data_IF_091380931951
#
_entry.id   IF_091380931951
#
_cell.length_a   1.000
_cell.length_b   1.000
_cell.length_c   1.000
_cell.angle_alpha   90.00
_cell.angle_beta   90.00
_cell.angle_gamma   90.00
#
_symmetry.space_group_name_H-M   'P 1'
#
loop_
_entity.id
_entity.type
_entity.pdbx_description
1 polymer ?
#
# COMPACT_ATOMS: atom_id res chain seq x y z
N UNK A 1 15.36 -12.54 -7.07
CA UNK A 1 16.09 -11.90 -5.61
C UNK A 1 14.55 -12.44 -4.43
N UNK A 2 15.17 -12.79 -3.27
CA UNK A 2 13.97 -12.43 -2.05
C UNK A 2 14.17 -14.07 -1.30
N UNK A 3 12.77 -14.39 -0.52
CA UNK A 3 12.33 -13.06 -0.17
C UNK A 3 13.21 -12.18 0.77
N UNK A 4 12.43 -11.15 0.99
CA UNK A 4 13.32 -10.23 2.13
C UNK A 4 12.53 -9.93 3.00
N UNK A 5 13.30 -9.51 4.25
CA UNK A 5 12.48 -8.70 5.32
C UNK A 5 11.35 -9.13 5.56
N UNK A 6 10.29 -8.70 5.90
CA UNK A 6 9.18 -9.55 7.03
C UNK A 6 7.66 -9.40 5.74
N UNK A 7 6.78 -9.28 6.21
CA UNK A 7 5.77 -9.90 5.32
C UNK A 7 4.35 -9.11 5.99
N UNK A 8 3.53 -8.52 5.72
CA UNK A 8 1.49 -8.16 6.09
C UNK A 8 1.38 -9.12 7.30
N UNK A 9 0.72 -8.73 8.10
CA UNK A 9 -0.10 -9.11 9.17
C UNK A 9 -0.94 -9.59 8.32
N UNK A 10 -1.85 -11.01 8.84
CA UNK A 10 -3.48 -11.34 8.39
C UNK A 10 -4.46 -11.33 9.22
N UNK A 11 -4.77 -10.31 8.95
CA UNK A 11 -6.09 -9.69 10.36
C UNK A 11 -7.07 -9.36 9.80
N UNK A 12 -8.36 -9.71 10.49
CA UNK A 12 -9.67 -9.01 9.56
C UNK A 12 -10.03 -8.29 9.91
N UNK A 13 -11.20 -7.76 9.14
CA UNK A 13 -12.14 -5.91 9.05
C UNK A 13 -11.00 -5.53 8.34
N UNK A 14 -10.11 -6.23 7.45
CA UNK A 14 -9.11 -5.30 6.58
C UNK A 14 -10.11 -4.71 5.01
N UNK A 15 -9.04 -3.76 5.16
CA UNK A 15 -8.88 -3.02 3.75
C UNK A 15 -8.04 -2.91 2.93
N UNK A 16 -7.87 -3.29 1.64
CA UNK A 16 -6.44 -3.29 0.71
C UNK A 16 -6.33 -2.15 -0.18
N UNK A 17 -5.58 -1.45 0.10
CA UNK A 17 -5.50 -0.45 -0.85
C UNK A 17 -4.38 -0.03 -1.87
N UNK A 18 -4.19 -0.34 -3.11
CA UNK A 18 -3.68 -0.63 -4.37
C UNK A 18 -3.32 -0.12 -5.06
N UNK A 19 -2.14 0.48 -5.82
CA UNK A 19 -1.81 1.48 -6.84
C UNK A 19 -1.85 0.77 -7.80
N UNK A 20 -2.09 0.76 -9.00
CA UNK A 20 -1.27 0.76 -10.26
C UNK A 20 -0.56 -0.71 -9.91
N UNK A 21 0.81 -1.09 -10.60
CA UNK A 21 1.24 -2.41 -10.54
C UNK A 21 1.28 -2.67 -8.83
N UNK A 22 1.12 -2.20 -7.80
CA UNK A 22 0.80 -2.78 -6.44
C UNK A 22 0.40 -3.10 -5.99
N UNK A 23 -0.99 -3.90 -6.89
CA UNK A 23 -1.63 -5.05 -6.63
C UNK A 23 -0.92 -6.52 -6.67
N UNK A 24 -0.45 -6.32 -7.18
CA UNK A 24 1.22 -7.94 -7.33
C UNK A 24 1.08 -7.90 -5.85
N UNK A 25 1.76 -7.30 -5.42
CA UNK A 25 2.52 -7.05 -4.42
C UNK A 25 1.78 -7.73 -3.03
N UNK A 26 0.67 -7.00 -2.98
CA UNK A 26 -0.17 -7.39 -1.55
C UNK A 26 -1.62 -8.55 -2.42
N UNK A 27 -1.06 -9.28 -3.49
CA UNK A 27 -1.74 -10.16 -4.38
C UNK A 27 -1.95 -11.45 -3.21
N UNK A 28 -0.75 -11.87 -2.75
CA UNK A 28 -0.88 -12.93 -1.88
C UNK A 28 -1.58 -12.71 -0.47
N UNK A 29 -1.72 -11.65 -0.45
CA UNK A 29 -2.41 -11.20 1.13
C UNK A 29 -3.70 -11.33 0.88
N UNK A 30 -4.30 -10.84 -0.05
CA UNK A 30 -5.48 -10.96 -0.77
C UNK A 30 -6.49 -11.97 -0.75
N UNK A 31 -5.52 -13.00 -1.08
CA UNK A 31 -6.11 -14.35 -0.92
C UNK A 31 -6.00 -14.97 0.28
N UNK A 32 -5.10 -14.67 1.17
CA UNK A 32 -5.16 -14.93 2.55
C UNK A 32 -5.89 -14.09 3.63
N UNK A 33 -6.69 -13.44 3.12
CA UNK A 33 -7.65 -12.30 3.97
C UNK A 33 -9.29 -12.52 3.34
N UNK A 34 -9.68 -12.89 4.43
CA UNK A 34 -11.38 -13.41 4.50
C UNK A 34 -12.30 -12.07 4.24
N UNK A 35 -12.65 -12.13 2.78
CA UNK A 35 -13.47 -11.04 2.83
C UNK A 35 -13.20 -9.18 2.93
N UNK A 36 -11.93 -9.18 2.26
CA UNK A 36 -11.24 -7.76 2.22
C UNK A 36 -12.01 -7.27 1.58
N UNK A 37 -12.42 -5.63 2.01
CA UNK A 37 -12.54 -4.68 1.08
C UNK A 37 -11.40 -4.06 0.19
N UNK A 38 -11.41 -4.27 -1.40
CA UNK A 38 -10.21 -3.60 -1.96
C UNK A 38 -10.35 -2.55 -3.13
N UNK A 39 -9.54 -1.38 -2.84
CA UNK A 39 -9.50 -0.54 -3.62
C UNK A 39 -8.14 -0.30 -4.46
N UNK A 40 -9.00 -0.39 -5.82
CA UNK A 40 -7.87 0.03 -6.42
C UNK A 40 -7.70 0.82 -7.17
N UNK A 41 -6.39 1.72 -7.14
CA UNK A 41 -6.43 2.55 -8.32
C UNK A 41 -5.37 2.93 -9.27
N UNK A 42 -5.88 3.42 -10.45
CA UNK A 42 -4.73 3.17 -12.08
C UNK A 42 -5.16 4.23 -12.83
N UNK A 43 -4.03 4.91 -13.03
CA UNK A 43 -4.10 6.33 -14.21
C UNK A 43 -5.81 6.18 -15.27
N UNK A 44 -5.26 5.05 -15.60
CA UNK A 44 -6.51 4.19 -16.50
C UNK A 44 -6.98 3.19 -16.36
N UNK A 45 -7.95 2.23 -17.20
CA UNK A 45 -8.40 1.33 -17.60
C UNK A 45 -7.14 0.36 -17.84
N UNK A 46 -6.57 0.70 -19.10
CA UNK A 46 -5.54 -0.06 -19.63
C UNK A 46 -4.37 -0.89 -18.64
N UNK A 47 -4.28 0.10 -17.45
CA UNK A 47 -2.91 -0.16 -16.43
C UNK A 47 -3.86 -0.87 -15.35
N UNK A 48 -4.99 -1.89 -15.52
CA UNK A 48 -5.92 -2.31 -14.50
C UNK A 48 -5.59 -3.69 -14.75
N UNK A 49 -4.34 -4.43 -13.69
CA UNK A 49 -4.26 -5.50 -13.86
C UNK A 49 -4.96 -6.07 -12.77
N UNK A 50 -5.33 -8.42 -12.69
CA UNK A 50 -5.83 -9.24 -11.84
C UNK A 50 -7.35 -8.55 -11.73
N UNK A 51 -8.35 -7.81 -12.46
CA UNK A 51 -9.69 -7.46 -12.30
C UNK A 51 -10.27 -9.14 -12.34
N UNK A 52 -9.82 -10.29 -13.08
CA UNK A 52 -10.89 -11.20 -13.45
C UNK A 52 -10.07 -12.32 -12.09
N UNK A 53 -9.22 -11.74 -11.74
CA UNK A 53 -8.46 -12.69 -10.36
C UNK A 53 -9.52 -12.56 -8.94
N UNK A 54 -9.97 -11.24 -9.23
CA UNK A 54 -10.76 -10.79 -8.09
C UNK A 54 -12.09 -10.55 -8.44
N UNK A 55 -12.81 -10.95 -9.26
CA UNK A 55 -14.35 -10.93 -9.83
C UNK A 55 -15.00 -11.31 -8.93
N UNK A 56 -14.78 -12.24 -7.74
CA UNK A 56 -15.47 -12.58 -6.73
C UNK A 56 -15.29 -11.54 -4.99
N UNK A 57 -14.56 -10.62 -5.28
CA UNK A 57 -13.83 -10.36 -3.97
C UNK A 57 -14.63 -8.68 -3.98
N UNK A 58 -15.15 -7.96 -3.21
CA UNK A 58 -15.56 -6.71 -2.79
C UNK A 58 -14.72 -5.67 -3.31
N UNK A 59 -14.60 -5.58 -4.58
CA UNK A 59 -13.28 -4.66 -5.01
C UNK A 59 -14.17 -3.03 -5.56
N UNK A 60 -13.54 -2.18 -5.20
CA UNK A 60 -13.89 -0.98 -5.63
C UNK A 60 -12.83 -0.11 -6.32
N UNK A 61 -12.73 0.28 -7.66
CA UNK A 61 -12.02 0.44 -8.12
C UNK A 61 -12.11 2.21 -8.91
N UNK A 62 -11.15 3.20 -8.93
CA UNK A 62 -10.66 4.51 -9.24
C UNK A 62 -9.56 4.31 -10.17
N UNK A 63 -10.40 5.43 -11.18
CA UNK A 63 -9.48 6.03 -12.72
C UNK A 63 -9.00 7.11 -12.68
N UNK A 64 -7.71 7.98 -12.76
CA UNK A 64 -7.58 9.06 -12.70
C UNK A 64 -8.47 9.78 -13.53
N UNK A 65 -8.55 9.18 -14.94
CA UNK A 65 -9.12 9.56 -16.37
C UNK A 65 -10.82 9.41 -16.21
N UNK A 66 -11.27 8.32 -15.45
CA UNK A 66 -12.81 7.88 -15.09
C UNK A 66 -13.40 6.73 -16.35
N UNK A 67 -11.96 5.97 -16.71
CA UNK A 67 -12.26 5.48 -18.17
C UNK A 67 -12.25 3.91 -17.50
N UNK A 68 -12.60 3.95 -16.19
CA UNK A 68 -13.06 2.31 -15.34
C UNK A 68 -13.12 2.64 -14.08
N UNK A 69 -14.17 2.46 -13.57
CA UNK A 69 -15.34 2.67 -12.24
C UNK A 69 -15.57 4.07 -12.00
N UNK A 70 -14.82 4.19 -10.49
CA UNK A 70 -14.96 5.53 -10.25
C UNK A 70 -13.88 7.18 -10.76
N UNK A 71 -14.31 7.83 -11.04
CA UNK A 71 -13.24 9.15 -11.81
C UNK A 71 -12.57 9.50 -10.77
N UNK A 72 -11.27 9.45 -10.13
CA UNK A 72 -10.60 9.92 -9.17
C UNK A 72 -9.79 8.82 -8.62
N UNK A 73 -9.15 9.73 -7.36
CA UNK A 73 -8.21 8.42 -6.55
C UNK A 73 -8.34 7.85 -5.70
N UNK A 74 -7.76 6.24 -5.83
CA UNK A 74 -8.04 5.20 -4.52
C UNK A 74 -8.13 5.91 -3.08
N UNK A 75 -7.14 7.19 -2.74
CA UNK A 75 -7.37 7.68 -1.72
C UNK A 75 -8.75 8.51 -1.01
N UNK A 76 -9.68 8.65 -2.31
CA UNK A 76 -10.71 9.55 -1.88
C UNK A 76 -11.86 8.62 -1.73
N UNK A 77 -11.90 7.71 -2.25
CA UNK A 77 -12.80 6.38 -1.75
C UNK A 77 -12.26 5.89 -0.41
N UNK A 78 -11.35 5.63 -0.32
CA UNK A 78 -10.96 5.54 1.13
C UNK A 78 -11.09 6.17 2.04
N UNK A 79 -11.17 7.61 1.99
CA UNK A 79 -11.52 8.31 3.24
C UNK A 79 -13.39 8.44 2.81
N UNK A 80 -14.12 8.05 2.37
CA UNK A 80 -15.35 8.22 2.13
C UNK A 80 -15.74 6.58 2.38
N UNK A 81 -15.06 5.40 2.81
CA UNK A 81 -15.46 4.36 3.32
C UNK A 81 -14.53 4.55 5.00
N UNK A 82 -13.71 5.13 5.25
CA UNK A 82 -13.56 5.33 6.54
C UNK A 82 -14.36 6.40 7.18
N UNK A 83 -14.66 7.77 6.85
CA UNK A 83 -15.57 8.48 6.98
C UNK A 83 -17.41 8.12 7.36
N UNK A 84 -17.15 6.64 7.18
CA UNK A 84 -18.80 6.21 7.08
C UNK A 84 -18.76 5.16 8.24
N UNK A 85 -18.90 5.92 9.68
CA UNK A 85 -19.07 4.38 10.85
C UNK A 85 -19.73 3.17 10.89
N UNK A 86 -20.70 3.06 9.82
CA UNK A 86 -20.96 1.72 9.64
C UNK A 86 -19.92 0.97 8.78
N UNK A 87 -19.06 1.28 8.60
CA UNK A 87 -17.46 0.59 8.17
C UNK A 87 -16.77 0.20 9.23
N UNK A 88 -16.55 -1.27 9.63
CA UNK A 88 -15.98 -1.95 10.52
C UNK A 88 -14.42 -2.10 10.01
N UNK A 89 -13.48 -1.06 9.38
CA UNK A 89 -12.37 -1.25 8.49
C UNK A 89 -11.87 -0.90 10.01
N UNK A 90 -10.61 -2.11 10.47
CA UNK A 90 -9.95 -1.84 11.32
C UNK A 90 -8.10 -1.57 11.26
N UNK A 91 -7.66 -2.43 9.99
CA UNK A 91 -6.91 -1.97 9.20
C UNK A 91 -6.74 -1.98 8.08
N UNK A 92 -5.89 -1.50 7.48
CA UNK A 92 -5.62 -0.96 5.97
C UNK A 92 -4.01 -1.65 5.62
N UNK A 93 -3.89 -2.34 4.11
CA UNK A 93 -2.96 -2.29 4.21
C UNK A 93 -2.64 -1.88 2.61
N UNK A 94 -1.51 -1.59 2.04
CA UNK A 94 -1.47 -0.34 1.32
C UNK A 94 0.33 -0.75 0.67
N UNK A 95 0.04 -0.70 -1.14
CA UNK A 95 0.89 -0.87 -1.75
C UNK A 95 0.78 -0.18 -3.21
N UNK A 96 1.85 1.03 -3.86
CA UNK A 96 1.41 1.55 -4.67
C UNK A 96 2.52 2.44 -4.69
N UNK A 97 2.16 3.93 -5.51
CA UNK A 97 3.33 4.99 -5.60
C UNK A 97 3.32 5.25 -4.36
N UNK A 98 4.45 5.97 -3.63
CA UNK A 98 4.55 6.37 -2.50
C UNK A 98 3.85 7.45 -1.88
N UNK A 99 3.87 8.59 -2.84
CA UNK A 99 2.60 9.75 -2.72
C UNK A 99 1.04 9.23 -2.52
N UNK A 100 0.47 8.08 -2.65
CA UNK A 100 -0.59 7.45 -2.31
C UNK A 100 -0.56 6.80 -1.15
N UNK A 101 0.49 6.01 -1.08
CA UNK A 101 0.58 5.43 0.29
C UNK A 101 0.71 6.59 1.23
N UNK A 102 1.46 7.80 1.37
CA UNK A 102 1.42 8.71 2.61
C UNK A 102 0.21 8.92 2.41
N UNK A 103 -0.96 9.58 1.66
CA UNK A 103 -2.00 9.74 1.47
C UNK A 103 -3.08 8.43 2.25
N UNK A 104 -2.89 7.34 1.88
CA UNK A 104 -3.41 6.56 2.23
C UNK A 104 -3.25 6.13 4.37
N UNK A 105 -1.99 6.49 4.36
CA UNK A 105 -1.65 6.99 5.88
C UNK A 105 -2.04 7.81 6.46
N UNK A 106 -2.45 9.20 5.77
CA UNK A 106 -2.73 9.95 6.41
C UNK A 106 -4.12 9.99 7.12
N UNK A 107 -4.71 9.26 6.12
CA UNK A 107 -6.31 9.01 6.39
C UNK A 107 -6.68 8.14 7.40
N UNK A 108 -5.57 7.03 7.50
CA UNK A 108 -5.35 6.15 8.58
C UNK A 108 -5.44 6.56 9.48
N UNK A 109 -4.49 7.45 10.45
CA UNK A 109 -4.07 8.43 11.24
C UNK A 109 -5.57 9.05 11.59
N UNK A 110 -5.88 9.97 11.14
CA UNK A 110 -7.09 10.57 10.62
C UNK A 110 -8.06 10.14 11.48
N UNK A 111 -8.81 9.05 11.02
CA UNK A 111 -9.67 7.82 11.16
C UNK A 111 -9.49 6.77 12.46
N UNK A 112 -8.36 7.06 13.00
CA UNK A 112 -7.60 6.52 14.29
C UNK A 112 -8.16 4.74 13.58
N UNK A 113 -7.07 4.49 12.69
CA UNK A 113 -7.11 2.92 11.63
C UNK A 113 -6.24 2.54 11.56
N UNK A 114 -5.57 1.49 11.86
CA UNK A 114 -4.09 1.11 11.84
C UNK A 114 -3.80 0.49 10.42
N UNK A 115 -2.57 0.94 10.16
CA UNK A 115 -2.20 1.07 8.14
C UNK A 115 -0.42 0.05 8.58
N UNK A 116 -0.68 -0.97 7.48
CA UNK A 116 0.40 -1.40 7.52
C UNK A 116 0.97 -1.11 5.22
N UNK A 117 2.09 -0.11 5.60
CA UNK A 117 2.04 0.12 3.72
C UNK A 117 3.59 -0.90 3.67
N UNK A 118 4.21 -1.05 2.46
CA UNK A 118 4.59 -1.84 1.75
C UNK A 118 5.71 -0.69 1.02
N UNK A 119 6.45 -0.27 1.37
CA UNK A 119 7.87 0.58 0.20
C UNK A 119 8.67 0.27 -0.60
N UNK A 120 8.40 1.02 -1.64
CA UNK A 120 9.68 0.18 -2.26
C UNK A 120 11.11 1.40 -2.10
N UNK A 121 12.11 0.70 -2.49
CA UNK A 121 13.68 1.20 -2.43
C UNK A 121 14.48 0.29 -2.92
N UNK A 122 15.46 1.46 -3.89
CA UNK A 122 16.40 0.25 -4.51
C UNK A 122 17.07 -0.47 -3.86
N UNK A 123 17.00 -1.76 -4.17
CA UNK A 123 17.76 -3.06 -3.24
C UNK A 123 19.14 -3.12 -4.21
N UNK A 124 20.26 -3.08 -3.98
CA UNK A 124 21.36 -3.47 -4.54
C UNK A 124 21.44 -5.04 -4.22
N UNK A 125 22.01 -5.27 -2.63
CA UNK A 125 22.35 -6.02 -1.76
C UNK A 125 21.36 -7.41 -1.28
N UNK A 126 20.10 -6.59 -0.87
CA UNK A 126 19.10 -7.49 -0.26
C UNK A 126 19.49 -8.19 0.89
N UNK A 127 20.78 -7.84 1.59
CA UNK A 127 21.15 -8.47 2.95
C UNK A 127 22.04 -7.02 3.95
N UNK A 128 20.99 -6.25 4.00
CA UNK A 128 21.44 -5.29 4.77
C UNK A 128 22.70 -4.46 4.79
N UNK A 129 24.01 -4.97 3.87
CA UNK A 129 24.90 -4.55 3.90
C UNK A 129 25.72 -3.01 2.93
N UNK A 130 24.88 -2.61 1.94
CA UNK A 130 25.07 -1.57 0.83
C UNK A 130 24.77 -0.43 1.40
N UNK A 131 23.47 -0.03 2.25
CA UNK A 131 22.52 1.07 2.60
C UNK A 131 22.20 1.49 1.65
N UNK A 132 21.96 1.51 0.60
CA UNK A 132 21.05 1.61 -0.30
C UNK A 132 19.54 1.72 -0.22
N UNK A 133 19.04 1.25 0.24
CA UNK A 133 17.78 0.32 0.18
C UNK A 133 16.90 1.29 1.77
N UNK A 134 18.12 1.85 2.33
CA UNK A 134 17.81 2.93 3.33
C UNK A 134 16.67 4.18 3.46
N UNK A 135 15.53 4.01 4.26
CA UNK A 135 14.81 5.47 4.34
C UNK A 135 14.98 5.50 6.03
N UNK A 136 15.22 6.76 6.24
CA UNK A 136 15.95 7.19 8.06
C UNK A 136 16.31 6.12 8.42
N UNK A 137 16.70 6.28 9.45
CA UNK A 137 17.24 4.67 9.92
C UNK A 137 17.14 3.24 10.24
N UNK A 138 15.87 2.94 8.86
CA UNK A 138 15.68 1.46 8.49
C UNK A 138 16.03 1.19 6.97
N UNK A 139 16.52 -0.11 7.25
CA UNK A 139 17.19 -0.68 5.94
C UNK A 139 16.15 -1.88 5.30
N UNK A 140 15.07 -1.11 4.26
CA UNK A 140 13.87 -1.85 3.92
C UNK A 140 13.98 -3.74 3.41
N UNK A 141 15.10 -3.60 3.02
CA UNK A 141 15.40 -4.71 2.37
C UNK A 141 15.78 -6.27 4.07
N UNK A 142 16.10 -5.25 5.07
CA UNK A 142 15.72 -6.32 6.72
C UNK A 142 14.59 -6.14 7.26
N UNK A 143 14.57 -4.53 7.60
CA UNK A 143 13.68 -4.05 8.60
C UNK A 143 11.73 -3.99 7.43
N UNK A 144 11.83 -4.14 6.30
CA UNK A 144 10.60 -3.67 6.13
C UNK A 144 10.81 -4.97 4.65
N UNK A 145 10.07 -5.25 3.93
CA UNK A 145 9.28 -3.68 2.93
C UNK A 145 7.95 -3.33 3.38
N UNK A 146 7.66 -4.01 4.72
CA UNK A 146 6.59 -3.64 5.61
C UNK A 146 6.54 -2.77 6.77
N UNK A 147 6.53 -2.06 7.09
CA UNK A 147 5.81 -0.89 7.51
C UNK A 147 4.73 -0.81 8.70
N UNK A 148 4.67 -0.69 9.76
CA UNK A 148 3.15 -0.31 10.40
C UNK A 148 2.83 0.67 10.83
N UNK A 149 1.71 1.28 11.12
CA UNK A 149 1.53 2.58 11.74
C UNK A 149 2.54 3.55 12.45
N UNK A 150 3.07 2.29 13.62
CA UNK A 150 4.00 3.25 14.35
C UNK A 150 5.38 3.62 14.00
N UNK A 151 5.79 2.86 12.64
CA UNK A 151 7.40 2.52 12.31
C UNK A 151 6.73 3.89 10.82
N UNK A 152 5.85 3.73 10.04
CA UNK A 152 5.72 5.02 9.17
C UNK A 152 5.75 6.66 10.15
N UNK A 153 4.91 6.55 11.06
CA UNK A 153 4.88 7.84 11.75
C UNK A 153 6.37 8.32 12.66
N UNK A 154 7.03 7.74 12.47
CA UNK A 154 8.36 8.40 12.88
C UNK A 154 9.21 8.10 11.94
N UNK A 155 8.73 8.07 10.52
CA UNK A 155 9.86 8.40 9.18
C UNK A 155 9.51 9.35 8.86
N UNK A 156 10.57 10.45 8.98
CA UNK A 156 10.65 11.92 8.35
C UNK A 156 10.52 12.32 6.61
N UNK A 157 11.21 11.07 6.15
CA UNK A 157 11.78 10.79 4.99
C UNK A 157 10.09 10.52 4.23
N UNK A 158 9.55 9.10 5.06
CA UNK A 158 7.88 8.92 4.02
C UNK A 158 7.52 10.07 3.32
N UNK A 159 6.88 9.58 2.03
CA UNK A 159 6.29 10.24 1.37
C UNK A 159 6.82 11.88 0.78
N UNK A 160 8.35 11.85 1.43
CA UNK A 160 9.11 12.96 0.67
C UNK A 160 10.02 13.08 -0.32
N UNK A 161 10.77 12.03 0.08
CA UNK A 161 11.97 11.78 -0.92
C UNK A 161 12.15 10.27 -1.57
N UNK A 162 13.03 9.42 -2.27
CA UNK A 162 13.44 8.43 -2.32
C UNK A 162 14.51 8.45 -2.46
N UNK A 163 15.78 7.82 -2.61
CA UNK A 163 17.09 8.00 -3.19
C UNK A 163 17.17 7.79 -4.39
N UNK A 164 17.77 7.91 -4.77
CA UNK A 164 18.45 7.46 -6.34
C UNK A 164 19.07 6.10 -6.35
N UNK A 165 19.28 5.60 -7.39
CA UNK A 165 20.07 4.35 -7.42
C UNK A 165 21.58 4.42 -6.80
N UNK A 166 22.22 6.07 -7.06
CA UNK A 166 23.32 6.09 -6.56
C UNK A 166 23.46 6.07 -5.02
N UNK A 167 22.23 5.66 -4.41
CA UNK A 167 22.46 5.95 -2.48
C UNK A 167 22.95 7.62 -2.63
N UNK A 168 22.27 8.66 -3.13
CA UNK A 168 22.22 10.33 -2.81
C UNK A 168 20.44 10.54 -3.02
#
# INVERSE_FOLDING_TARGET
>A
FGPYGNSFSVRENACVVAGGIGISSVSTLIDKLKNPTIIYGARKKEYLIYLKRYKNKKMLIATDDGSYGKKGFATDVLGGLLGNKKNKIKIVYTCGPEIMIKKVFDLCQKYDVECEASLERFMACGFGVCGKCVINDKITCIDGPIFNSKQLSNMSEFGKFARLKSGK
#
